data_IF_180726013827
#
_entry.id   IF_180726013827
#
_cell.length_a   1.000
_cell.length_b   1.000
_cell.length_c   1.000
_cell.angle_alpha   90.00
_cell.angle_beta   90.00
_cell.angle_gamma   90.00
#
_symmetry.space_group_name_H-M   'P 1'
#
loop_
_entity.id
_entity.type
_entity.pdbx_description
1 polymer ?
#
# COMPACT_ATOMS: atom_id res chain seq x y z
N UNK A 1 4.73 22.58 -26.96
CA UNK A 1 3.65 21.74 -26.28
C UNK A 1 2.89 23.05 -25.55
N UNK A 2 1.74 23.03 -26.02
CA UNK A 2 0.46 23.75 -25.99
C UNK A 2 0.18 24.70 -24.12
N UNK A 3 0.89 23.16 -23.54
CA UNK A 3 0.54 23.63 -22.16
C UNK A 3 1.73 24.20 -21.31
N UNK A 4 2.54 24.60 -21.62
CA UNK A 4 3.83 25.39 -21.79
C UNK A 4 3.45 26.56 -21.67
N UNK A 5 3.06 27.11 -23.23
CA UNK A 5 2.77 28.46 -22.86
C UNK A 5 1.33 28.50 -22.37
N UNK A 6 0.69 27.92 -22.07
CA UNK A 6 -0.27 28.57 -21.37
C UNK A 6 0.16 28.93 -19.82
N UNK A 7 0.80 28.20 -19.29
CA UNK A 7 1.65 27.85 -17.70
C UNK A 7 2.46 29.54 -17.77
N UNK A 8 3.15 30.12 -19.16
CA UNK A 8 3.52 31.12 -18.99
C UNK A 8 2.97 32.83 -19.46
N UNK A 9 1.82 32.28 -19.48
CA UNK A 9 0.81 33.60 -19.92
C UNK A 9 0.28 33.71 -18.50
N UNK A 10 -0.18 32.38 -17.98
CA UNK A 10 -0.66 32.99 -16.26
C UNK A 10 0.32 33.22 -15.64
N UNK A 11 1.53 32.79 -15.81
CA UNK A 11 2.39 33.87 -14.37
C UNK A 11 2.60 34.65 -15.01
N UNK A 12 2.60 35.67 -16.01
CA UNK A 12 3.36 37.03 -16.67
C UNK A 12 1.90 37.61 -16.26
N UNK A 13 0.47 36.99 -15.92
CA UNK A 13 -0.64 37.85 -15.56
C UNK A 13 -0.37 37.93 -14.50
N UNK A 14 -0.15 37.06 -13.52
CA UNK A 14 0.10 36.86 -12.31
C UNK A 14 0.99 38.46 -11.71
N UNK A 15 1.90 37.97 -12.05
CA UNK A 15 3.19 39.16 -11.66
C UNK A 15 2.39 40.53 -12.21
N UNK A 16 1.77 40.74 -13.38
CA UNK A 16 0.78 42.09 -13.41
C UNK A 16 -0.13 42.60 -12.25
N UNK A 17 -0.69 41.66 -11.37
CA UNK A 17 -1.68 42.01 -10.46
C UNK A 17 -1.29 41.30 -9.17
N UNK A 18 -0.38 40.81 -8.69
CA UNK A 18 -0.17 40.23 -7.29
C UNK A 18 1.54 40.42 -6.70
N UNK A 19 1.66 40.73 -5.52
CA UNK A 19 3.55 40.90 -5.30
C UNK A 19 3.71 39.41 -5.22
N UNK A 20 5.12 38.98 -5.35
CA UNK A 20 5.46 37.66 -4.89
C UNK A 20 5.29 37.25 -3.63
N UNK A 21 5.19 37.65 -2.78
CA UNK A 21 4.81 37.21 -1.43
C UNK A 21 3.21 36.63 -1.82
N UNK A 22 2.12 37.36 -2.58
CA UNK A 22 0.90 36.82 -2.49
C UNK A 22 1.09 35.94 -3.52
N UNK A 23 1.87 36.11 -4.67
CA UNK A 23 1.71 34.72 -5.90
C UNK A 23 2.09 33.75 -5.49
N UNK A 24 3.42 33.39 -4.32
CA UNK A 24 4.06 32.06 -3.81
C UNK A 24 2.43 31.59 -2.69
N UNK A 25 2.22 32.61 -2.09
CA UNK A 25 1.91 32.16 -0.76
C UNK A 25 -0.28 31.27 -1.45
N UNK A 26 -0.34 31.94 -3.00
CA UNK A 26 -1.44 31.42 -3.50
C UNK A 26 -1.41 30.49 -4.59
N UNK A 27 -0.16 30.37 -5.46
CA UNK A 27 0.14 29.59 -6.26
C UNK A 27 1.42 29.00 -6.22
N UNK A 28 2.19 29.10 -5.25
CA UNK A 28 3.71 28.44 -5.48
C UNK A 28 3.37 27.36 -5.43
N UNK A 29 2.54 26.45 -4.32
CA UNK A 29 2.30 24.50 -4.21
C UNK A 29 1.36 23.92 -5.82
N UNK A 30 0.56 25.27 -6.47
CA UNK A 30 0.04 24.37 -7.51
C UNK A 30 0.89 24.83 -8.99
N UNK A 31 1.94 25.70 -8.52
CA UNK A 31 3.02 25.96 -9.66
C UNK A 31 3.93 24.94 -9.64
N UNK A 32 4.44 24.41 -8.59
CA UNK A 32 5.06 23.31 -8.05
C UNK A 32 4.58 22.04 -8.55
N UNK A 33 3.06 21.65 -8.41
CA UNK A 33 2.85 20.57 -8.99
C UNK A 33 2.51 20.53 -10.48
N UNK A 34 1.95 21.31 -10.61
CA UNK A 34 2.07 21.66 -12.56
C UNK A 34 3.53 21.55 -13.01
N UNK A 35 4.62 22.23 -12.54
CA UNK A 35 6.08 21.70 -12.99
C UNK A 35 6.40 20.23 -13.19
N UNK A 36 6.17 19.74 -11.95
CA UNK A 36 6.55 18.20 -11.47
C UNK A 36 5.58 17.21 -12.76
N UNK A 37 4.68 18.08 -12.47
CA UNK A 37 3.59 16.86 -13.45
C UNK A 37 3.88 16.77 -15.08
N UNK A 38 4.19 18.37 -15.73
CA UNK A 38 4.45 18.17 -17.39
C UNK A 38 6.10 17.89 -17.16
N UNK A 39 7.11 17.57 -16.38
CA UNK A 39 8.28 16.79 -15.99
C UNK A 39 7.75 15.21 -16.27
N UNK A 40 7.19 14.54 -15.71
CA UNK A 40 7.02 13.33 -15.78
C UNK A 40 6.19 12.88 -17.20
N UNK A 41 5.21 14.04 -17.59
CA UNK A 41 4.90 13.49 -19.02
C UNK A 41 5.69 13.37 -19.92
N UNK A 42 7.03 14.89 -19.83
CA UNK A 42 8.39 14.90 -20.47
C UNK A 42 9.49 13.15 -20.41
N UNK A 43 9.34 12.96 -19.29
CA UNK A 43 10.16 11.56 -18.96
C UNK A 43 9.37 10.55 -19.45
N UNK A 44 8.29 10.30 -19.55
CA UNK A 44 7.54 9.36 -19.78
C UNK A 44 6.98 9.23 -21.24
N UNK A 45 7.23 10.02 -21.97
CA UNK A 45 6.69 10.31 -23.45
C UNK A 45 8.62 10.49 -24.16
N UNK A 46 9.69 10.36 -23.37
CA UNK A 46 10.79 10.16 -24.12
C UNK A 46 11.07 9.32 -24.76
N UNK A 47 10.73 8.50 -25.70
CA UNK A 47 10.81 7.63 -26.88
C UNK A 47 12.42 7.41 -26.81
N UNK A 48 13.15 8.04 -26.30
CA UNK A 48 14.73 7.70 -26.17
C UNK A 48 15.41 7.26 -25.15
N UNK A 49 14.50 6.83 -24.40
CA UNK A 49 14.79 6.71 -23.03
C UNK A 49 14.04 5.15 -22.66
N UNK A 50 14.99 4.05 -22.42
CA UNK A 50 14.67 2.76 -21.72
C UNK A 50 13.60 2.91 -20.75
N UNK A 51 12.93 2.22 -20.10
CA UNK A 51 12.03 2.05 -18.96
C UNK A 51 12.92 2.04 -17.35
N UNK A 52 14.15 1.57 -17.72
CA UNK A 52 15.11 1.80 -16.58
C UNK A 52 16.07 3.46 -16.56
N UNK A 53 15.89 3.87 -17.47
CA UNK A 53 16.85 5.12 -17.26
C UNK A 53 15.37 6.22 -17.88
N UNK A 54 14.10 5.77 -17.64
CA UNK A 54 13.09 6.56 -17.51
C UNK A 54 12.98 6.60 -15.64
N UNK A 55 13.32 5.51 -14.84
CA UNK A 55 13.07 5.87 -13.82
C UNK A 55 14.09 6.10 -13.13
N UNK A 56 14.76 6.24 -13.44
CA UNK A 56 16.42 7.14 -12.53
C UNK A 56 16.08 8.80 -13.03
N UNK A 57 15.46 8.63 -14.23
CA UNK A 57 15.08 10.50 -14.45
C UNK A 57 14.25 11.00 -13.61
N UNK A 58 13.44 10.00 -13.26
CA UNK A 58 11.92 10.62 -11.89
C UNK A 58 12.56 10.71 -10.65
N UNK A 59 13.46 9.76 -10.45
CA UNK A 59 13.44 9.68 -9.27
C UNK A 59 15.03 11.02 -8.87
N UNK A 60 16.14 10.90 -9.82
CA UNK A 60 16.74 12.45 -9.78
C UNK A 60 15.90 13.79 -10.09
N UNK A 61 14.87 14.14 -10.39
CA UNK A 61 14.04 14.72 -10.38
C UNK A 61 13.06 15.05 -9.17
N UNK A 62 12.92 13.93 -8.84
CA UNK A 62 12.19 14.41 -7.32
C UNK A 62 13.16 14.38 -6.12
N UNK A 63 14.59 13.82 -6.75
CA UNK A 63 15.34 14.36 -5.23
C UNK A 63 15.89 15.51 -5.51
N UNK A 64 15.92 16.35 -6.39
CA UNK A 64 16.12 17.75 -6.89
C UNK A 64 14.83 19.35 -6.39
N UNK A 65 13.26 17.99 -6.18
CA UNK A 65 12.53 19.10 -5.67
C UNK A 65 12.59 19.82 -4.58
N UNK A 66 12.31 20.83 -4.25
CA UNK A 66 12.27 22.06 -2.93
C UNK A 66 12.01 21.09 -1.73
N UNK A 67 12.19 20.86 -0.68
CA UNK A 67 11.39 20.58 0.07
C UNK A 67 10.09 21.44 0.61
N UNK A 68 9.16 20.08 0.70
CA UNK A 68 7.99 21.18 0.56
C UNK A 68 6.53 19.70 0.66
N UNK A 69 5.17 20.22 0.44
CA UNK A 69 4.44 19.83 0.23
C UNK A 69 4.54 18.47 -0.77
N UNK A 70 4.90 18.67 -1.75
CA UNK A 70 5.04 18.12 -3.23
C UNK A 70 5.89 17.01 -2.85
N UNK A 71 7.07 17.38 -2.77
CA UNK A 71 7.99 16.29 -2.31
C UNK A 71 7.90 15.45 -1.46
N UNK A 72 7.23 15.79 -0.70
CA UNK A 72 7.02 14.82 0.60
C UNK A 72 5.86 13.86 0.75
N UNK A 73 4.95 14.18 -0.31
CA UNK A 73 3.68 13.32 -0.82
C UNK A 73 3.89 12.23 -1.70
N UNK A 74 4.83 12.98 -2.57
CA UNK A 74 6.06 11.49 -3.53
C UNK A 74 6.42 10.73 -2.70
N UNK A 75 7.14 11.49 -1.82
CA UNK A 75 8.17 10.38 -0.96
C UNK A 75 6.94 9.08 -0.55
N UNK A 76 6.57 10.04 0.48
CA UNK A 76 5.50 9.07 1.08
C UNK A 76 4.90 7.94 0.22
N UNK A 77 4.19 8.38 -0.87
CA UNK A 77 3.56 7.40 -1.90
C UNK A 77 4.66 5.94 -2.25
N UNK A 78 5.85 6.75 -2.95
CA UNK A 78 6.77 5.97 -3.32
C UNK A 78 7.38 4.97 -1.75
N UNK A 79 7.28 5.12 -1.00
CA UNK A 79 8.36 4.70 0.39
C UNK A 79 7.12 3.57 0.79
N UNK A 80 5.64 3.77 0.52
CA UNK A 80 4.07 3.07 0.76
C UNK A 80 4.42 1.80 -0.19
N UNK A 81 4.51 2.08 -1.43
CA UNK A 81 4.82 1.06 -2.61
C UNK A 81 5.88 0.59 -2.72
N UNK A 82 7.08 0.77 -2.61
CA UNK A 82 8.05 0.03 -2.06
C UNK A 82 7.62 -0.78 -0.56
N UNK A 83 7.57 -0.66 0.33
CA UNK A 83 7.04 -1.35 1.64
C UNK A 83 6.39 -2.19 0.82
N UNK A 84 4.93 -2.05 0.02
CA UNK A 84 4.23 -3.30 0.05
C UNK A 84 4.56 -4.54 -0.75
N UNK A 85 5.46 -4.29 -2.22
CA UNK A 85 6.07 -5.08 -2.90
C UNK A 85 7.41 -5.59 -1.92
N UNK A 86 8.09 -4.94 -1.33
CA UNK A 86 9.38 -5.32 -0.24
C UNK A 86 8.88 -6.60 0.45
N UNK A 87 7.46 -5.59 0.88
CA UNK A 87 7.25 -6.99 2.42
C UNK A 87 6.45 -8.46 1.39
N UNK A 88 5.76 -8.57 0.48
CA UNK A 88 5.32 -9.09 -0.34
C UNK A 88 6.56 -10.27 -1.02
N UNK A 89 8.02 -9.79 -1.64
CA UNK A 89 9.15 -10.65 -1.82
C UNK A 89 9.76 -11.53 -0.48
N UNK A 90 9.46 -10.34 0.28
CA UNK A 90 10.80 -10.89 1.68
C UNK A 90 9.33 -12.19 2.37
N UNK A 91 8.45 -12.29 2.62
CA UNK A 91 7.27 -13.09 2.51
C UNK A 91 7.05 -14.33 1.78
N UNK A 92 7.39 -13.93 0.71
CA UNK A 92 7.49 -15.66 -0.35
C UNK A 92 8.87 -16.08 -0.23
N UNK A 93 10.18 -15.34 0.31
CA UNK A 93 11.07 -15.91 0.55
C UNK A 93 11.17 -16.65 1.93
N UNK A 94 10.38 -16.43 2.40
CA UNK A 94 10.01 -17.22 4.06
C UNK A 94 11.09 -16.06 5.12
N UNK A 95 11.39 -14.69 4.52
CA UNK A 95 11.88 -13.77 5.99
C UNK A 95 11.21 -14.02 7.14
N UNK A 96 12.82 -14.30 8.29
CA UNK A 96 11.82 -13.70 9.34
C UNK A 96 10.49 -12.80 9.86
N UNK A 97 10.06 -12.28 10.87
CA UNK A 97 9.64 -11.06 11.38
C UNK A 97 10.26 -10.13 11.47
N UNK A 98 12.01 -10.19 12.39
CA UNK A 98 12.72 -9.48 12.28
C UNK A 98 13.35 -8.45 11.56
N UNK A 99 13.62 -9.58 10.23
CA UNK A 99 13.99 -9.20 8.80
C UNK A 99 13.00 -8.19 8.09
N UNK A 100 11.84 -8.85 8.37
CA UNK A 100 10.53 -7.76 7.90
C UNK A 100 10.52 -6.34 8.83
N UNK A 101 10.56 -6.37 9.76
CA UNK A 101 10.39 -5.32 11.28
C UNK A 101 11.77 -4.19 10.82
N UNK A 102 12.52 -4.91 10.36
CA UNK A 102 13.97 -3.98 9.92
C UNK A 102 13.77 -3.25 8.83
N UNK A 103 13.38 -4.13 7.66
CA UNK A 103 13.18 -3.14 6.11
C UNK A 103 12.17 -2.45 6.60
N UNK A 104 10.74 -2.69 7.11
CA UNK A 104 10.07 -1.45 7.24
C UNK A 104 10.10 -0.27 7.85
N UNK A 105 11.26 -0.73 8.99
CA UNK A 105 11.49 0.49 9.62
C UNK A 105 12.75 1.28 9.25
N UNK A 106 13.14 0.95 8.17
CA UNK A 106 13.94 1.88 7.07
C UNK A 106 13.14 2.66 6.16
N UNK A 107 11.87 1.92 6.09
CA UNK A 107 11.32 2.77 4.88
C UNK A 107 9.96 4.12 5.20
N UNK A 108 9.58 3.27 6.80
CA UNK A 108 8.22 4.07 7.24
C UNK A 108 8.76 4.27 8.91
N UNK A 109 9.71 4.37 8.97
CA UNK A 109 10.32 4.45 11.05
C UNK A 109 9.72 3.59 11.84
N UNK A 110 10.16 3.24 13.22
CA UNK A 110 10.44 2.60 14.47
C UNK A 110 8.53 2.21 14.52
N UNK A 111 7.84 3.61 14.39
CA UNK A 111 6.45 2.89 15.24
C UNK A 111 5.68 2.61 14.02
N UNK A 112 5.46 2.60 12.92
CA UNK A 112 5.06 2.13 11.69
C UNK A 112 5.19 0.64 11.45
N UNK A 113 6.82 0.37 11.70
CA UNK A 113 7.11 -0.68 11.67
C UNK A 113 6.49 -1.74 12.79
N UNK A 114 6.28 -1.30 14.18
CA UNK A 114 5.89 -1.98 15.15
C UNK A 114 4.12 -1.93 15.14
N UNK A 115 3.49 -0.97 14.55
CA UNK A 115 1.98 -1.44 14.03
C UNK A 115 1.99 -2.48 13.24
N UNK A 116 2.86 -2.49 12.13
CA UNK A 116 2.67 -3.48 10.97
C UNK A 116 3.11 -5.48 11.44
N UNK A 117 4.08 -5.30 12.57
CA UNK A 117 4.45 -6.15 12.93
C UNK A 117 3.75 -6.81 13.92
N UNK A 118 2.41 -6.00 14.95
CA UNK A 118 1.29 -6.28 15.38
C UNK A 118 0.62 -6.80 14.24
N UNK A 119 0.36 -6.36 13.44
CA UNK A 119 -0.82 -7.24 12.23
C UNK A 119 -0.37 -8.81 11.56
N UNK A 120 0.94 -8.65 11.56
CA UNK A 120 1.53 -9.64 11.25
C UNK A 120 1.19 -10.85 12.03
N UNK A 121 1.46 -10.67 13.19
CA UNK A 121 1.42 -11.29 15.08
C UNK A 121 -0.26 -11.69 14.86
N UNK A 122 -0.64 -11.01 14.62
CA UNK A 122 -2.64 -11.09 14.49
C UNK A 122 -3.17 -11.97 13.39
N UNK A 123 -2.50 -11.43 12.32
CA UNK A 123 -2.50 -12.48 10.86
C UNK A 123 -2.09 -14.04 10.97
N UNK A 124 -0.97 -14.13 11.75
CA UNK A 124 -0.18 -15.66 12.29
C UNK A 124 -1.50 -16.33 13.67
N UNK A 125 -1.66 -15.45 14.46
CA UNK A 125 -2.68 -16.52 15.21
C UNK A 125 -3.63 -16.79 14.22
N UNK A 126 -4.41 -15.44 13.56
CA UNK A 126 -5.11 -16.09 12.90
C UNK A 126 -5.60 -17.37 11.84
N UNK A 127 -4.36 -17.11 11.37
CA UNK A 127 -4.24 -18.60 9.93
C UNK A 127 -4.11 -19.43 10.58
N UNK A 128 -3.44 -19.97 11.96
CA UNK A 128 -3.37 -21.00 12.66
C UNK A 128 -4.55 -21.58 13.38
N UNK A 129 -5.34 -20.55 14.25
CA UNK A 129 -6.79 -20.77 14.86
C UNK A 129 -7.68 -21.32 13.20
N UNK A 130 -7.36 -20.88 12.02
CA UNK A 130 -8.90 -21.24 10.89
C UNK A 130 -7.81 -22.74 10.56
N UNK A 131 -6.65 -22.65 10.45
CA UNK A 131 -6.26 -23.96 10.23
C UNK A 131 -6.79 -25.11 11.14
N UNK A 132 -6.63 -25.08 12.51
CA UNK A 132 -7.42 -25.68 13.24
C UNK A 132 -9.06 -25.94 12.83
N UNK A 133 -9.92 -24.61 12.82
CA UNK A 133 -11.19 -24.22 12.41
C UNK A 133 -11.38 -25.35 11.43
N UNK A 134 -10.74 -25.48 10.01
CA UNK A 134 -11.33 -25.87 8.65
C UNK A 134 -10.73 -27.27 9.03
N UNK A 135 -10.16 -27.99 9.53
CA UNK A 135 -9.69 -29.25 10.02
C UNK A 135 -11.01 -29.92 11.27
N UNK A 136 -11.00 -29.10 12.08
CA UNK A 136 -12.24 -30.06 12.88
C UNK A 136 -13.68 -29.75 11.93
N UNK A 137 -14.22 -28.79 11.62
CA UNK A 137 -14.91 -28.64 10.79
C UNK A 137 -14.98 -29.94 10.01
N UNK A 138 -14.01 -30.31 9.40
CA UNK A 138 -14.08 -31.57 8.35
C UNK A 138 -14.10 -32.68 8.75
N UNK A 139 -14.04 -32.85 9.94
CA UNK A 139 -14.16 -34.53 11.08
C UNK A 139 -15.67 -34.06 11.53
N UNK A 140 -16.35 -32.76 12.13
CA UNK A 140 -17.73 -33.43 11.84
C UNK A 140 -18.48 -33.17 11.33
N UNK A 141 -18.28 -32.96 9.79
CA UNK A 141 -19.13 -33.06 8.48
C UNK A 141 -18.88 -34.88 7.93
N UNK A 142 -17.41 -34.98 8.16
CA UNK A 142 -17.40 -36.51 7.95
C UNK A 142 -18.26 -37.73 8.49
N UNK A 143 -18.20 -37.49 10.43
CA UNK A 143 -18.38 -38.39 11.55
C UNK A 143 -20.33 -37.72 11.24
N UNK A 144 -20.42 -36.73 11.02
CA UNK A 144 -22.10 -37.08 11.11
C UNK A 144 -22.84 -37.83 10.60
N UNK A 145 -23.73 -38.44 11.15
CA UNK A 145 -25.11 -38.88 10.68
C UNK A 145 -26.33 -37.74 10.34
N UNK A 146 -26.22 -36.76 11.21
CA UNK A 146 -27.14 -35.77 11.14
C UNK A 146 -26.77 -34.36 10.42
N UNK A 147 -26.55 -33.65 9.42
CA UNK A 147 -26.20 -32.45 8.90
C UNK A 147 -26.13 -31.42 9.54
N UNK A 148 -27.60 -31.07 10.48
CA UNK A 148 -28.39 -30.14 11.17
C UNK A 148 -27.20 -30.27 12.57
N UNK A 149 -27.22 -31.92 13.15
CA UNK A 149 -26.64 -31.76 14.43
C UNK A 149 -25.51 -30.90 13.95
N UNK A 150 -24.31 -31.20 13.04
CA UNK A 150 -22.86 -31.08 12.76
C UNK A 150 -22.94 -29.80 12.57
N UNK A 151 -23.95 -28.80 11.92
CA UNK A 151 -24.29 -27.39 11.35
C UNK A 151 -23.74 -26.86 13.03
N UNK A 152 -24.59 -27.47 13.97
CA UNK A 152 -24.82 -26.47 15.12
C UNK A 152 -23.82 -26.56 15.50
N UNK A 153 -22.85 -27.59 15.88
CA UNK A 153 -21.53 -27.73 16.60
C UNK A 153 -20.67 -27.13 15.72
N UNK A 154 -20.43 -26.92 14.56
CA UNK A 154 -19.36 -25.96 13.55
C UNK A 154 -20.04 -24.39 14.37
N UNK A 155 -21.13 -24.12 14.28
CA UNK A 155 -21.64 -22.64 14.86
C UNK A 155 -20.88 -22.48 16.18
N UNK A 156 -20.69 -23.25 17.07
CA UNK A 156 -20.15 -23.49 18.72
C UNK A 156 -18.64 -23.41 18.49
N UNK A 157 -18.28 -23.99 17.29
CA UNK A 157 -16.32 -24.56 17.26
C UNK A 157 -16.33 -22.43 16.72
N UNK A 158 -17.20 -22.27 15.52
CA UNK A 158 -17.15 -20.60 15.45
C UNK A 158 -16.91 -19.76 16.29
N UNK A 159 -17.86 -20.01 17.10
CA UNK A 159 -18.02 -18.66 18.26
C UNK A 159 -16.96 -18.97 19.64
N UNK A 160 -16.27 -20.33 19.49
CA UNK A 160 -15.29 -20.46 20.57
C UNK A 160 -13.88 -19.69 19.78
N UNK A 161 -13.73 -20.30 18.66
CA UNK A 161 -12.25 -19.92 17.64
C UNK A 161 -12.04 -18.21 17.49
N UNK A 162 -13.50 -17.86 17.23
CA UNK A 162 -13.24 -16.59 16.58
C UNK A 162 -14.20 -15.44 17.09
N UNK A 163 -14.07 -13.69 17.24
CA UNK A 163 -14.89 -13.30 17.77
C UNK A 163 -16.00 -13.04 16.31
N UNK A 164 -16.87 -12.09 16.91
CA UNK A 164 -17.95 -11.67 15.93
C UNK A 164 -17.73 -11.04 14.79
N UNK A 165 -16.54 -10.35 14.64
CA UNK A 165 -16.39 -9.82 13.61
C UNK A 165 -15.18 -10.46 12.70
N UNK A 166 -14.43 -11.50 13.30
CA UNK A 166 -13.87 -12.36 12.80
C UNK A 166 -14.35 -13.49 11.68
N UNK A 167 -15.68 -13.97 12.28
CA UNK A 167 -16.99 -15.26 12.27
C UNK A 167 -17.34 -14.36 10.93
N UNK A 168 -17.47 -13.40 10.35
CA UNK A 168 -17.64 -12.82 9.32
C UNK A 168 -16.60 -12.74 7.88
N UNK A 169 -15.66 -12.75 8.50
CA UNK A 169 -14.61 -12.89 7.51
C UNK A 169 -14.37 -14.23 6.80
N UNK A 170 -14.98 -15.34 7.98
CA UNK A 170 -14.30 -16.63 7.77
C UNK A 170 -14.38 -17.51 6.24
N UNK A 171 -15.91 -16.90 5.38
CA UNK A 171 -16.50 -17.85 4.88
C UNK A 171 -15.38 -16.74 3.11
N UNK A 172 -15.10 -15.82 3.41
CA UNK A 172 -13.87 -14.93 2.44
C UNK A 172 -12.71 -15.39 2.60
N UNK A 173 -12.31 -15.26 3.47
CA UNK A 173 -10.89 -16.17 3.57
C UNK A 173 -10.55 -17.71 3.47
N UNK A 174 -11.89 -18.42 3.83
CA UNK A 174 -11.53 -19.83 2.76
C UNK A 174 -11.56 -19.72 1.47
N UNK A 175 -12.74 -18.93 0.79
CA UNK A 175 -12.27 -18.78 -0.11
C UNK A 175 -11.09 -18.35 -1.22
N UNK A 176 -10.48 -17.66 -0.61
CA UNK A 176 -8.55 -17.04 -0.41
C UNK A 176 -7.64 -17.94 -0.12
N UNK A 177 -8.18 -18.79 0.47
CA UNK A 177 -6.92 -19.65 0.68
C UNK A 177 -6.96 -20.97 -0.61
N UNK A 178 -8.33 -21.09 -0.75
CA UNK A 178 -8.40 -21.92 -2.47
C UNK A 178 -7.59 -21.22 -3.33
N UNK A 179 -7.76 -20.25 -3.22
CA UNK A 179 -7.13 -19.54 -4.88
C UNK A 179 -5.83 -19.36 -4.61
N UNK A 180 -5.28 -19.91 -3.41
CA UNK A 180 -3.58 -19.32 -3.20
C UNK A 180 -3.25 -21.55 -2.94
N UNK A 181 -3.78 -22.35 -3.37
CA UNK A 181 -2.86 -23.27 -3.51
C UNK A 181 -3.78 -24.27 -4.68
N UNK A 182 -4.28 -23.96 -5.64
CA UNK A 182 -4.41 -23.79 -7.24
C UNK A 182 -3.17 -23.48 -7.82
#
# INVERSE_FOLDING_TARGET
MPLLSKKQDVASLRQQYFDKTTIEAFFGASDSYDDYSMEMVRINQNEQMSEAQKQAARQDYVSRLPDGAIKTNIMQQANLNELMARTEQMKAQGASPEALYNMRRELVGEAAAARLAQVDQEDANFDQRFTQYEAQKGQLLSQSANPAEAQIQIDQLEQQLFDAAERKRLSGYAALQETKTQ
#
